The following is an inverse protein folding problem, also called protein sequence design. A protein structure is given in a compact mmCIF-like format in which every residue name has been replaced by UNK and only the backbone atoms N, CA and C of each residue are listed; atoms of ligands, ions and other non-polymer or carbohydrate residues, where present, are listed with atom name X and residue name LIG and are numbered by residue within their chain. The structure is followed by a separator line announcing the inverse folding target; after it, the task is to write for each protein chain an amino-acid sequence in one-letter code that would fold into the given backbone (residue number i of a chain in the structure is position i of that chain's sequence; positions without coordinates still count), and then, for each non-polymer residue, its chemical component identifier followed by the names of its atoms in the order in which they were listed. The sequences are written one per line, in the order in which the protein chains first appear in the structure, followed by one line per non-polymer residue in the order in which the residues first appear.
data_IF_381870550178
#
_entry.id   IF_381870550178
#
_cell.length_a   1.000
_cell.length_b   1.000
_cell.length_c   1.000
_cell.angle_alpha   90.00
_cell.angle_beta   90.00
_cell.angle_gamma   90.00
#
_symmetry.space_group_name_H-M   'P 1'
#
loop_
_entity.id
_entity.type
_entity.pdbx_description
1 polymer ?
#
# COMPACT_ATOMS: atom_id res chain seq x y z
N UNK A 1 -6.01 2.14 -22.85
CA UNK A 1 -5.48 3.66 -22.39
C UNK A 1 -6.07 3.52 -21.16
N UNK A 2 -5.43 2.02 -20.22
CA UNK A 2 -5.78 1.79 -19.09
C UNK A 2 -4.75 1.23 -17.77
N UNK A 3 -3.76 0.82 -18.18
CA UNK A 3 -2.48 0.64 -17.61
C UNK A 3 -1.86 1.37 -16.84
N UNK A 4 -1.59 2.42 -17.10
CA UNK A 4 -0.98 3.88 -16.41
C UNK A 4 -1.44 4.19 -15.29
N UNK A 5 -2.65 4.03 -14.39
CA UNK A 5 -3.11 4.47 -13.71
C UNK A 5 -3.06 3.70 -12.08
N UNK A 6 -2.67 2.68 -12.33
CA UNK A 6 -2.70 1.64 -11.25
C UNK A 6 -1.30 1.70 -10.36
N UNK A 7 -0.82 2.30 -10.64
CA UNK A 7 0.57 2.42 -10.25
C UNK A 7 0.66 3.78 -9.55
N UNK A 8 -0.34 4.88 -10.22
CA UNK A 8 -0.34 6.17 -9.72
C UNK A 8 -0.47 6.22 -8.43
N UNK A 9 -1.15 5.36 -7.30
CA UNK A 9 -1.94 5.25 -6.04
C UNK A 9 -0.76 4.89 -5.62
N UNK A 10 -0.27 3.87 -5.74
CA UNK A 10 0.84 3.46 -4.80
C UNK A 10 2.03 4.18 -4.72
N UNK A 11 2.30 4.66 -5.87
CA UNK A 11 3.42 5.98 -6.32
C UNK A 11 3.11 7.40 -5.02
N UNK A 12 2.04 7.47 -4.52
CA UNK A 12 1.58 8.72 -3.93
C UNK A 12 1.73 8.74 -2.15
N UNK A 13 2.28 9.80 -1.98
CA UNK A 13 2.70 9.40 -0.60
C UNK A 13 1.04 9.71 0.36
N UNK A 14 1.23 9.02 2.06
CA UNK A 14 -0.41 8.79 2.19
C UNK A 14 -1.24 9.98 2.89
N UNK A 15 -0.59 10.87 2.84
CA UNK A 15 -0.92 11.94 3.00
C UNK A 15 -1.50 12.58 2.22
N UNK A 16 -0.97 12.12 0.83
CA UNK A 16 -2.52 13.01 -0.27
C UNK A 16 -3.09 11.87 -0.65
N UNK A 17 -3.58 10.79 -0.08
CA UNK A 17 -4.43 9.70 -0.27
C UNK A 17 -5.40 9.57 0.97
N UNK A 18 -4.86 9.60 2.27
CA UNK A 18 -5.80 9.44 3.46
C UNK A 18 -5.17 10.50 4.47
N UNK A 19 -6.60 11.42 4.58
CA UNK A 19 -6.56 12.54 5.17
C UNK A 19 -6.36 12.14 6.81
N UNK A 20 -6.37 11.12 7.32
CA UNK A 20 -5.73 10.61 8.59
C UNK A 20 -4.19 10.57 8.55
N UNK A 21 -3.49 10.76 7.52
CA UNK A 21 -1.75 10.65 7.71
C UNK A 21 -1.47 11.46 7.26
N UNK A 22 -0.12 12.35 8.21
CA UNK A 22 -0.06 12.99 7.75
C UNK A 22 2.39 12.43 7.10
N UNK A 23 2.02 11.48 6.97
CA UNK A 23 3.06 10.48 6.04
C UNK A 23 3.86 11.07 4.70
N UNK A 24 4.88 11.38 4.50
CA UNK A 24 5.29 11.41 3.30
C UNK A 24 5.12 9.75 2.33
N UNK A 25 5.41 9.20 3.55
CA UNK A 25 5.58 7.61 2.84
C UNK A 25 4.94 7.51 1.66
N UNK A 26 5.35 6.99 0.51
CA UNK A 26 4.74 6.46 -0.29
C UNK A 26 3.56 5.32 -0.04
N UNK A 27 2.60 4.90 -0.63
CA UNK A 27 1.07 3.75 -0.32
C UNK A 27 1.78 3.09 -0.37
N UNK A 28 2.80 2.14 -1.70
CA UNK A 28 3.32 0.85 -1.49
C UNK A 28 4.49 0.90 -0.57
N UNK A 29 5.28 1.53 0.10
CA UNK A 29 6.27 1.34 1.77
C UNK A 29 5.57 1.19 3.01
N UNK A 30 4.01 2.12 2.75
CA UNK A 30 3.41 1.85 4.40
C UNK A 30 3.01 0.36 4.11
N UNK A 31 2.66 -0.21 3.07
CA UNK A 31 2.09 -1.49 2.73
C UNK A 31 3.03 -2.54 3.13
N UNK A 32 4.61 -2.08 2.33
CA UNK A 32 5.24 -3.07 2.86
C UNK A 32 5.68 -3.19 4.15
N UNK A 33 6.22 -1.96 4.74
CA UNK A 33 6.48 -2.01 6.56
C UNK A 33 5.19 -2.90 7.04
N UNK A 34 4.05 -3.02 6.88
CA UNK A 34 3.25 -4.08 7.15
C UNK A 34 3.43 -4.92 7.07
N UNK A 35 3.63 -5.64 6.14
CA UNK A 35 3.86 -6.84 5.61
C UNK A 35 5.39 -7.21 6.35
N UNK A 36 6.45 -6.34 6.08
CA UNK A 36 7.76 -6.81 7.21
C UNK A 36 7.37 -7.07 8.63
N UNK A 37 6.69 -6.13 9.24
CA UNK A 37 6.24 -6.45 10.22
C UNK A 37 5.74 -7.75 10.94
N UNK A 38 4.32 -8.03 9.77
CA UNK A 38 3.61 -9.36 10.02
C UNK A 38 4.38 -10.34 9.89
N UNK A 39 5.37 -10.63 9.25
CA UNK A 39 5.84 -11.77 8.02
C UNK A 39 7.46 -12.00 8.83
N UNK A 40 8.07 -11.24 9.99
CA UNK A 40 8.77 -10.96 10.65
C UNK A 40 10.41 -10.72 10.07
N UNK A 41 9.97 -10.05 9.08
CA UNK A 41 11.08 -9.34 8.21
C UNK A 41 11.24 -10.03 7.31
N UNK A 42 10.59 -11.09 6.49
CA UNK A 42 10.58 -11.55 5.65
C UNK A 42 10.65 -11.36 4.18
N UNK A 43 11.46 -11.03 3.50
CA UNK A 43 11.24 -10.04 2.01
C UNK A 43 10.54 -11.09 1.43
N UNK A 44 11.16 -12.16 0.83
CA UNK A 44 9.94 -13.40 0.08
C UNK A 44 8.61 -12.85 -0.05
N UNK A 45 8.41 -12.90 1.52
CA UNK A 45 6.87 -13.50 1.70
C UNK A 45 5.91 -11.92 1.93
N UNK A 46 6.82 -11.05 2.11
CA UNK A 46 6.47 -9.33 2.11
C UNK A 46 6.06 -9.33 0.40
N UNK A 47 7.32 -9.79 -0.57
CA UNK A 47 7.06 -9.21 -1.99
C UNK A 47 5.53 -10.29 -2.28
N UNK A 48 5.45 -11.61 -2.11
CA UNK A 48 4.18 -12.69 -2.28
C UNK A 48 2.70 -11.89 -1.86
N UNK A 49 3.32 -11.07 -0.82
CA UNK A 49 1.94 -10.34 -0.30
C UNK A 49 1.81 -8.85 -1.20
N UNK A 50 2.25 -8.41 -1.34
CA UNK A 50 2.44 -7.33 -2.34
C UNK A 50 1.96 -7.55 -3.58
N UNK A 51 1.91 -8.87 -4.24
CA UNK A 51 1.67 -8.92 -5.83
C UNK A 51 0.19 -8.49 -5.83
N UNK A 52 -0.48 -8.74 -4.88
CA UNK A 52 -2.14 -9.08 -5.33
C UNK A 52 -1.91 -7.11 -5.69
N UNK A 53 -1.76 -6.18 -4.84
CA UNK A 53 -1.95 -4.99 -4.75
C UNK A 53 -1.22 -3.95 -5.87
N UNK A 54 -0.45 -4.96 -6.82
CA UNK A 54 0.26 -4.15 -7.51
C UNK A 54 -0.78 -4.79 -9.01
N UNK A 55 -2.02 -5.12 -9.01
CA UNK A 55 -3.02 -5.69 -9.55
C UNK A 55 -4.46 -5.45 -9.27
N UNK A 56 -4.74 -4.87 -8.44
CA UNK A 56 -5.78 -5.33 -7.51
C UNK A 56 -6.75 -3.42 -8.06
N UNK A 57 -7.72 -3.15 -7.69
CA UNK A 57 -8.55 -1.37 -7.67
C UNK A 57 -7.95 -0.34 -6.58
N UNK A 58 -7.73 0.39 -7.11
CA UNK A 58 -7.48 1.92 -5.55
C UNK A 58 -8.41 1.59 -4.60
N UNK A 59 -9.73 1.40 -5.06
CA UNK A 59 -10.27 1.35 -3.92
C UNK A 59 -10.26 0.28 -2.96
N UNK A 60 -9.80 -0.78 -3.28
CA UNK A 60 -9.32 -2.25 -2.54
C UNK A 60 -8.01 -2.05 -1.52
N UNK A 61 -7.23 -1.33 -2.06
CA UNK A 61 -5.86 -0.77 -1.46
C UNK A 61 -6.48 0.12 -0.75
N UNK A 62 -7.37 0.98 -1.16
CA UNK A 62 -7.73 2.15 0.03
C UNK A 62 -8.46 1.52 0.86
N UNK A 63 -9.31 0.88 0.94
CA UNK A 63 -10.02 0.10 1.88
C UNK A 63 -8.92 -0.99 2.90
N UNK A 64 -7.75 -1.98 2.53
CA UNK A 64 -7.79 -2.57 3.30
C UNK A 64 -6.50 -1.54 4.49
N UNK A 65 -5.87 -0.31 3.65
CA UNK A 65 -5.10 0.60 4.35
C UNK A 65 -5.67 1.12 5.54
N UNK A 66 -7.01 1.31 5.71
CA UNK A 66 -7.84 1.96 6.03
C UNK A 66 -8.11 1.47 7.38
N UNK A 67 -8.43 -0.71 7.28
CA UNK A 67 -8.97 -1.43 7.97
C UNK A 67 -7.42 -1.91 8.60
N UNK A 68 -6.35 -1.66 8.21
CA UNK A 68 -5.21 -2.29 8.81
C UNK A 68 -4.22 -1.19 9.53
N UNK A 69 -3.88 -0.39 8.45
CA UNK A 69 -2.45 0.82 8.87
C UNK A 69 -3.41 2.33 9.49
N UNK A 70 -4.72 2.20 9.52
CA UNK A 70 -5.26 3.42 10.73
C UNK A 70 -4.99 2.96 11.69
N UNK A 71 -4.29 3.56 12.77
CA UNK A 71 -4.50 3.99 14.06
C UNK A 71 -5.07 4.64 14.71
#
# INVERSE_FOLDING_TARGET
MSEIVKTALLDRSMKEVFDWSDSDTPVRDALWDYFMESNGHNTDKTEEAMLPFMSDSDDKIIAFVNENLKK
#
